data_IF_766433773964
#
_entry.id   IF_766433773964
#
_cell.length_a   1.000
_cell.length_b   1.000
_cell.length_c   1.000
_cell.angle_alpha   90.00
_cell.angle_beta   90.00
_cell.angle_gamma   90.00
#
_symmetry.space_group_name_H-M   'P 1'
#
loop_
_entity.id
_entity.type
_entity.pdbx_description
1 polymer ?
#
# COMPACT_ATOMS: atom_id res chain seq x y z
N UNK A 1 -4.11 12.70 51.50
CA UNK A 1 -4.68 13.44 50.72
C UNK A 1 -4.47 13.02 49.41
N UNK A 2 -4.67 11.41 49.14
CA UNK A 2 -4.63 10.96 47.84
C UNK A 2 -5.31 11.70 46.86
N UNK A 3 -4.01 12.53 45.86
CA UNK A 3 -4.84 13.02 44.69
C UNK A 3 -4.89 11.85 43.64
N UNK A 4 -5.95 11.41 43.29
CA UNK A 4 -6.34 10.52 41.89
C UNK A 4 -6.07 11.13 40.73
N UNK A 5 -4.98 10.82 40.23
CA UNK A 5 -4.60 11.28 38.66
C UNK A 5 -5.66 10.75 37.73
N UNK A 6 -6.93 11.41 37.41
CA UNK A 6 -7.55 10.71 36.19
C UNK A 6 -6.70 10.61 35.16
N UNK A 7 -6.37 9.43 34.41
CA UNK A 7 -6.14 9.54 33.47
C UNK A 7 -7.27 9.30 32.52
N UNK A 8 -7.30 10.20 31.52
CA UNK A 8 -8.57 10.61 30.71
C UNK A 8 -7.92 9.77 29.45
N UNK A 9 -8.64 8.19 29.06
CA UNK A 9 -8.38 7.78 28.05
C UNK A 9 -9.18 8.60 26.96
N UNK A 10 -8.02 8.76 25.71
CA UNK A 10 -8.89 9.40 24.51
C UNK A 10 -9.68 8.19 23.76
N UNK A 11 -10.54 8.87 23.56
CA UNK A 11 -11.42 7.45 22.84
C UNK A 11 -10.97 7.28 21.42
N UNK A 12 -10.46 6.46 21.17
CA UNK A 12 -10.36 5.95 19.96
C UNK A 12 -11.40 6.24 18.75
N UNK A 13 -11.65 7.29 18.25
CA UNK A 13 -12.74 7.77 17.17
C UNK A 13 -12.31 7.66 15.78
N UNK A 14 -12.85 6.48 15.50
CA UNK A 14 -12.82 5.69 14.13
C UNK A 14 -12.39 6.40 13.11
N UNK A 15 -11.45 6.42 12.57
CA UNK A 15 -11.07 7.39 11.46
C UNK A 15 -11.80 7.36 10.22
N UNK A 16 -12.33 8.64 9.20
CA UNK A 16 -12.91 7.93 7.66
C UNK A 16 -12.67 7.03 6.68
N UNK A 17 -10.92 7.26 7.29
CA UNK A 17 -10.75 6.08 6.33
C UNK A 17 -9.54 4.99 7.28
N UNK A 18 -10.73 3.94 7.71
CA UNK A 18 -9.98 2.69 8.51
C UNK A 18 -8.56 2.54 8.45
N UNK A 19 -7.89 1.46 9.14
CA UNK A 19 -6.67 1.10 9.12
C UNK A 19 -6.96 -0.23 8.70
N UNK A 20 -6.36 -0.63 7.69
CA UNK A 20 -6.20 -2.44 7.01
C UNK A 20 -5.23 -3.01 7.09
N UNK A 21 -4.82 -4.04 7.22
CA UNK A 21 -3.61 -4.93 7.29
C UNK A 21 -4.16 -5.80 6.75
N UNK A 22 -3.42 -6.40 5.69
CA UNK A 22 -3.19 -7.63 4.46
C UNK A 22 -1.84 -8.45 4.78
N UNK A 23 -2.19 -10.20 5.31
CA UNK A 23 -1.23 -10.68 5.12
C UNK A 23 -0.72 -11.77 3.97
N UNK A 24 0.30 -12.47 4.09
CA UNK A 24 0.44 -13.53 3.49
C UNK A 24 1.80 -14.29 4.23
N UNK A 25 2.06 -15.86 3.85
CA UNK A 25 2.99 -15.97 4.31
C UNK A 25 2.80 -17.90 3.75
N UNK A 26 4.21 -17.50 2.84
CA UNK A 26 4.43 -19.12 2.33
C UNK A 26 6.21 -19.60 2.66
N UNK A 27 6.13 -21.10 3.10
CA UNK A 27 7.25 -21.45 3.75
C UNK A 27 8.21 -20.40 5.28
N UNK A 28 8.69 -19.82 5.30
CA UNK A 28 9.75 -18.62 5.99
C UNK A 28 9.07 -17.54 5.97
N UNK A 29 8.76 -16.65 4.69
CA UNK A 29 8.58 -15.59 4.23
C UNK A 29 7.12 -15.41 4.73
N UNK A 30 7.07 -14.11 5.33
CA UNK A 30 5.97 -13.73 6.02
C UNK A 30 5.90 -12.09 5.53
N UNK A 31 4.98 -11.33 4.73
CA UNK A 31 4.77 -10.44 4.31
C UNK A 31 3.16 -9.64 4.69
N UNK A 32 3.44 -8.59 5.10
CA UNK A 32 2.43 -7.73 5.67
C UNK A 32 2.33 -6.34 5.02
N UNK A 33 1.37 -5.77 4.61
CA UNK A 33 0.72 -4.48 4.12
C UNK A 33 -0.05 -3.80 4.58
N UNK A 34 0.44 -2.84 5.45
CA UNK A 34 -0.45 -2.35 6.41
C UNK A 34 -0.44 -0.72 5.45
N UNK A 35 -1.82 -0.28 5.37
CA UNK A 35 -2.66 0.80 5.06
C UNK A 35 -3.70 1.43 5.18
N UNK A 36 -3.87 3.23 5.05
CA UNK A 36 -4.72 3.37 5.93
C UNK A 36 -6.53 3.48 4.31
N UNK A 37 -7.02 3.03 4.24
CA UNK A 37 -8.45 2.93 3.41
C UNK A 37 -9.39 3.74 2.98
N UNK A 38 -8.88 4.91 1.95
CA UNK A 38 -10.03 5.69 1.33
C UNK A 38 -11.26 5.00 0.84
N UNK A 39 -12.32 5.52 0.90
CA UNK A 39 -13.99 5.27 0.12
C UNK A 39 -13.97 6.61 -1.10
N UNK A 40 -14.59 5.96 -2.39
CA UNK A 40 -15.04 6.83 -3.02
C UNK A 40 -15.77 7.83 -2.98
N UNK A 41 -16.60 7.34 -2.09
CA UNK A 41 -17.82 8.29 -1.50
C UNK A 41 -18.60 9.28 -2.82
N UNK A 42 -18.64 8.77 -4.08
CA UNK A 42 -19.31 9.07 -5.34
C UNK A 42 -18.53 10.47 -6.31
N UNK A 43 -16.99 10.37 -5.34
CA UNK A 43 -16.19 11.15 -6.27
C UNK A 43 -15.75 10.04 -7.44
N UNK A 44 -15.25 11.46 -8.57
CA UNK A 44 -14.07 9.96 -9.16
C UNK A 44 -12.36 10.36 -9.03
N UNK A 45 -12.01 8.67 -8.83
CA UNK A 45 -11.08 8.62 -7.97
C UNK A 45 -9.40 8.75 -8.87
N UNK A 46 -9.66 7.70 -10.00
CA UNK A 46 -7.91 8.18 -10.72
C UNK A 46 -8.59 9.41 -12.03
N UNK A 47 -7.19 10.39 -12.00
CA UNK A 47 -7.37 11.59 -12.22
C UNK A 47 -7.88 12.74 -11.95
N UNK A 48 -8.69 12.65 -11.27
CA UNK A 48 -9.44 13.71 -10.24
C UNK A 48 -8.88 13.82 -8.50
N UNK A 49 -9.22 12.97 -7.61
CA UNK A 49 -9.28 12.74 -5.98
C UNK A 49 -7.89 12.49 -6.18
N UNK A 50 -7.25 11.19 -7.06
CA UNK A 50 -5.70 10.82 -7.14
C UNK A 50 -5.06 11.33 -8.23
N UNK A 51 -4.31 12.38 -8.79
CA UNK A 51 -4.34 13.16 -9.67
C UNK A 51 -3.05 12.46 -10.38
N UNK A 52 -3.18 12.01 -12.32
CA UNK A 52 -2.54 11.11 -12.57
C UNK A 52 -0.92 12.09 -12.57
N UNK A 53 0.01 11.23 -12.89
CA UNK A 53 1.50 11.69 -13.16
C UNK A 53 1.81 12.35 -11.54
N UNK A 54 1.37 11.94 -10.64
CA UNK A 54 1.76 12.25 -9.22
C UNK A 54 2.26 11.19 -8.28
N UNK A 55 2.90 11.91 -7.54
CA UNK A 55 2.74 10.75 -6.57
C UNK A 55 1.82 10.45 -5.42
N UNK A 56 1.48 9.65 -4.86
CA UNK A 56 0.23 9.12 -4.38
C UNK A 56 0.81 8.50 -3.27
N UNK A 57 0.03 8.86 -2.16
CA UNK A 57 0.88 7.53 -0.62
C UNK A 57 0.39 6.40 -0.75
N UNK A 58 -0.57 6.18 -1.80
CA UNK A 58 -0.96 4.98 -2.40
C UNK A 58 -2.50 4.25 -1.38
N UNK A 59 -2.96 4.84 -0.80
CA UNK A 59 -3.84 5.08 0.40
C UNK A 59 -4.56 6.24 1.02
N UNK A 60 -4.94 6.82 2.12
CA UNK A 60 -4.80 7.90 3.15
C UNK A 60 -4.18 7.70 4.13
N UNK A 61 -4.48 8.90 5.16
CA UNK A 61 -3.56 9.33 6.08
C UNK A 61 -1.70 9.17 5.90
N UNK A 62 -1.12 7.94 7.11
CA UNK A 62 0.21 7.83 6.38
C UNK A 62 0.34 6.82 5.16
N UNK A 63 1.55 7.02 5.20
CA UNK A 63 1.55 6.04 3.61
C UNK A 63 1.68 4.75 3.74
N UNK A 64 1.33 3.73 2.99
CA UNK A 64 1.11 2.29 3.10
C UNK A 64 2.70 1.74 3.28
N UNK A 65 2.33 0.65 4.06
CA UNK A 65 3.66 0.14 4.68
C UNK A 65 3.79 -1.25 4.12
N UNK A 66 4.60 -1.82 3.31
CA UNK A 66 5.00 -3.42 3.36
C UNK A 66 6.07 -3.91 4.49
N UNK A 67 6.03 -5.00 5.11
CA UNK A 67 7.19 -5.94 6.05
C UNK A 67 7.15 -7.21 4.90
N UNK A 68 8.72 -7.60 4.95
CA UNK A 68 8.80 -8.72 4.79
C UNK A 68 9.81 -9.20 5.38
N UNK A 69 9.89 -10.40 5.90
CA UNK A 69 10.85 -11.00 6.99
C UNK A 69 11.94 -11.84 6.24
N UNK A 70 11.68 -12.08 4.94
CA UNK A 70 12.88 -12.58 4.12
C UNK A 70 13.10 -11.62 2.59
N UNK A 71 14.33 -11.83 2.11
CA UNK A 71 14.40 -11.38 0.79
C UNK A 71 13.44 -11.97 -0.12
N UNK A 72 12.80 -11.15 -0.78
CA UNK A 72 11.67 -10.96 -1.79
C UNK A 72 11.97 -10.36 -3.00
N UNK A 73 11.86 -10.70 -4.76
CA UNK A 73 11.68 -10.10 -5.33
C UNK A 73 9.93 -9.72 -5.63
N UNK A 74 9.91 -8.25 -5.60
CA UNK A 74 8.81 -7.35 -5.80
C UNK A 74 8.94 -6.22 -7.54
N UNK A 75 7.78 -6.95 -8.33
CA UNK A 75 7.90 -6.43 -9.79
C UNK A 75 9.59 -6.78 -10.37
N UNK A 76 10.05 -7.58 -10.24
CA UNK A 76 10.87 -8.14 -10.56
C UNK A 76 12.20 -7.78 -9.41
N UNK A 77 12.00 -7.05 -8.96
CA UNK A 77 13.34 -6.57 -8.09
C UNK A 77 13.52 -6.76 -6.79
N UNK A 78 15.03 -7.43 -6.44
CA UNK A 78 15.19 -8.07 -5.28
C UNK A 78 14.93 -6.49 -4.10
N UNK A 79 14.63 -7.01 -3.08
CA UNK A 79 14.17 -6.25 -1.44
C UNK A 79 14.61 -6.84 -0.50
N UNK A 80 15.38 -6.54 0.46
CA UNK A 80 15.56 -7.80 1.31
C UNK A 80 14.87 -7.23 2.72
N UNK A 81 14.97 -8.40 3.66
CA UNK A 81 13.65 -8.61 4.79
C UNK A 81 13.85 -6.98 5.47
N UNK A 82 12.50 -6.55 5.47
CA UNK A 82 12.54 -5.01 6.69
C UNK A 82 11.14 -4.58 6.20
N UNK A 83 11.09 -2.98 6.34
CA UNK A 83 9.95 -2.61 6.47
C UNK A 83 10.38 -1.36 4.95
N UNK A 84 9.42 -1.30 4.52
CA UNK A 84 9.04 -0.03 3.27
C UNK A 84 8.23 0.70 3.33
N UNK A 85 8.09 2.02 3.22
CA UNK A 85 6.90 2.85 2.91
C UNK A 85 6.69 2.28 0.91
N UNK A 86 5.15 2.65 0.46
CA UNK A 86 5.02 2.05 -0.63
C UNK A 86 4.46 3.81 -0.99
N UNK A 87 4.68 3.65 -2.60
CA UNK A 87 4.40 5.37 -2.81
C UNK A 87 4.31 4.55 -4.57
N UNK A 88 3.23 5.42 -4.99
CA UNK A 88 2.96 4.74 -6.44
C UNK A 88 2.81 6.28 -7.43
N UNK A 89 2.73 6.27 -8.36
CA UNK A 89 2.62 7.27 -9.52
C UNK A 89 1.90 6.67 -10.27
N UNK A 90 0.71 7.36 -10.39
CA UNK A 90 -0.65 6.49 -11.02
C UNK A 90 -0.89 6.91 -12.47
N UNK A 91 -1.29 6.62 -13.31
CA UNK A 91 -1.24 7.02 -14.78
C UNK A 91 -2.76 6.00 -15.20
N UNK A 92 -2.68 6.45 -16.40
CA UNK A 92 -4.34 5.96 -17.01
C UNK A 92 -3.83 4.34 -17.54
N UNK A 93 -2.44 4.24 -18.17
CA UNK A 93 -2.47 2.90 -18.60
C UNK A 93 -1.53 2.03 -17.82
N UNK A 94 -0.89 2.52 -16.37
CA UNK A 94 0.07 2.05 -16.03
C UNK A 94 0.55 3.14 -14.58
N UNK A 95 0.96 2.25 -13.82
CA UNK A 95 1.00 2.85 -12.34
C UNK A 95 3.06 2.48 -12.22
N UNK A 96 3.50 3.55 -11.79
CA UNK A 96 4.65 3.26 -11.07
C UNK A 96 4.88 3.03 -9.34
N UNK A 97 5.24 2.05 -9.42
CA UNK A 97 5.35 1.15 -7.47
C UNK A 97 6.90 1.82 -7.49
N UNK A 98 7.03 2.44 -5.86
CA UNK A 98 8.03 3.25 -5.62
C UNK A 98 8.19 2.05 -4.08
N UNK A 99 9.16 1.65 -3.64
CA UNK A 99 9.51 1.19 -2.14
C UNK A 99 11.03 2.48 -1.97
N UNK A 100 10.41 2.99 -0.50
CA UNK A 100 11.08 3.74 0.11
C UNK A 100 11.82 3.41 1.56
N UNK A 101 12.44 4.03 1.69
CA UNK A 101 13.17 3.50 3.26
C UNK A 101 12.48 4.47 4.34
N UNK A 102 11.99 5.44 3.62
CA UNK A 102 11.20 6.28 4.57
C UNK A 102 10.09 6.00 5.78
N UNK A 103 9.98 5.64 6.50
CA UNK A 103 8.33 5.63 6.80
C UNK A 103 7.77 6.28 8.02
N UNK A 104 6.70 6.15 8.49
CA UNK A 104 6.06 6.70 9.25
C UNK A 104 5.65 7.88 8.36
N UNK A 105 5.47 8.85 7.36
CA UNK A 105 5.28 9.59 6.68
C UNK A 105 3.71 10.09 5.97
N UNK A 106 3.21 10.98 6.67
CA UNK A 106 2.17 11.45 6.76
C UNK A 106 1.92 12.11 5.01
N UNK A 107 0.85 11.34 4.27
CA UNK A 107 1.10 11.48 3.04
C UNK A 107 2.50 11.40 2.72
N UNK A 108 2.34 12.61 0.97
CA UNK A 108 3.15 12.63 -0.15
C UNK A 108 3.94 14.18 0.15
N UNK A 109 3.73 14.38 0.97
CA UNK A 109 4.36 16.15 1.30
C UNK A 109 6.15 16.24 1.48
N UNK A 110 6.15 15.09 2.01
CA UNK A 110 7.94 14.74 2.56
C UNK A 110 8.26 13.64 1.47
N UNK A 111 8.18 13.18 0.60
CA UNK A 111 8.17 12.09 -0.19
C UNK A 111 9.98 12.89 -0.66
N UNK A 112 10.94 11.62 -0.36
CA UNK A 112 12.33 12.09 -0.62
C UNK A 112 12.52 11.13 -1.29
N UNK A 113 12.72 11.36 -3.10
CA UNK A 113 13.26 10.13 -4.04
C UNK A 113 14.57 9.89 -3.74
N UNK A 114 15.15 10.67 -3.15
CA UNK A 114 17.24 10.24 -2.64
C UNK A 114 16.97 8.77 -1.61
N UNK A 115 15.32 8.25 -1.13
CA UNK A 115 15.51 7.44 -0.26
C UNK A 115 14.74 6.33 -0.95
N UNK A 116 14.35 6.19 -1.89
CA UNK A 116 13.70 5.54 -3.28
C UNK A 116 14.62 4.14 -3.49
N UNK A 117 14.51 3.09 -3.09
CA UNK A 117 15.17 1.88 -3.28
C UNK A 117 15.17 0.92 -4.36
N UNK A 118 13.82 1.04 -4.59
CA UNK A 118 13.09 0.24 -6.21
C UNK A 118 12.57 1.42 -6.92
N UNK A 119 12.10 1.44 -8.03
CA UNK A 119 10.93 1.54 -9.35
C UNK A 119 10.63 0.66 -10.30
N UNK A 120 9.22 0.53 -10.30
CA UNK A 120 9.28 -0.29 -11.36
C UNK A 120 8.06 -0.30 -11.93
N UNK A 121 7.35 -0.34 -13.28
CA UNK A 121 5.85 0.02 -13.69
C UNK A 121 5.26 -1.58 -13.84
N UNK A 122 3.70 -1.06 -13.73
CA UNK A 122 3.12 -2.29 -13.14
C UNK A 122 1.91 -1.79 -14.48
N UNK A 123 1.25 -2.85 -15.77
CA UNK A 123 0.10 -2.43 -15.82
C UNK A 123 -1.12 -2.06 -15.71
N UNK A 124 -2.37 -1.33 -15.76
CA UNK A 124 -3.55 -0.82 -15.29
C UNK A 124 -4.42 -1.95 -16.05
N UNK A 125 -5.23 -2.55 -15.04
CA UNK A 125 -6.15 -3.41 -15.80
C UNK A 125 -7.61 -2.43 -15.31
N UNK A 126 -8.42 -1.91 -16.57
CA UNK A 126 -9.99 -1.73 -16.17
C UNK A 126 -10.94 -2.73 -16.02
N UNK A 127 -11.25 -3.06 -14.92
CA UNK A 127 -11.83 -4.22 -14.40
C UNK A 127 -13.87 -3.36 -14.56
N UNK A 128 -14.14 -3.07 -16.00
CA UNK A 128 -15.49 -2.44 -16.17
C UNK A 128 -16.93 -2.74 -15.41
N UNK A 129 -16.79 -4.01 -14.53
CA UNK A 129 -17.70 -4.22 -14.12
C UNK A 129 -17.62 -4.52 -12.86
N UNK A 130 -16.78 -3.47 -12.45
CA UNK A 130 -16.70 -4.18 -11.04
C UNK A 130 -16.02 -2.78 -10.67
N UNK A 131 -16.78 -2.43 -9.01
CA UNK A 131 -16.32 -0.84 -8.50
C UNK A 131 -16.19 -1.10 -6.99
N UNK A 132 -14.53 -1.04 -6.82
CA UNK A 132 -14.33 -1.19 -5.34
C UNK A 132 -14.69 0.57 -4.57
N UNK A 133 -15.48 0.19 -3.72
CA UNK A 133 -15.92 1.21 -2.87
C UNK A 133 -14.68 1.91 -2.19
N UNK A 134 -14.07 0.87 -1.30
CA UNK A 134 -12.68 1.32 -0.80
C UNK A 134 -11.42 1.29 -1.79
N UNK A 135 -10.68 1.76 -1.38
CA UNK A 135 -9.10 1.26 -1.73
C UNK A 135 -9.01 0.14 -1.14
N UNK A 136 -8.77 -1.35 -2.02
CA UNK A 136 -8.32 -2.22 -1.23
C UNK A 136 -6.93 -2.83 -1.96
N UNK A 137 -6.18 -3.53 -1.19
CA UNK A 137 -5.04 -3.96 -1.19
C UNK A 137 -4.92 -5.77 -0.29
N UNK A 138 -5.03 -6.43 -1.49
CA UNK A 138 -5.36 -7.81 -1.26
C UNK A 138 -4.08 -8.69 -2.13
N UNK A 139 -3.47 -9.91 -1.24
CA UNK A 139 -2.54 -10.92 -1.70
C UNK A 139 -3.67 -11.64 -2.29
N UNK A 140 -2.93 -12.59 -3.51
CA UNK A 140 -3.65 -13.73 -4.28
C UNK A 140 -2.20 -14.55 -4.64
N UNK A 141 -2.24 -15.61 -4.41
CA UNK A 141 -1.32 -16.70 -3.87
C UNK A 141 -1.52 -17.32 -4.90
N UNK A 142 -0.63 -17.76 -5.96
CA UNK A 142 -0.41 -18.38 -7.03
C UNK A 142 0.70 -19.37 -6.51
N UNK A 143 0.42 -20.58 -6.25
CA UNK A 143 1.84 -21.22 -6.34
C UNK A 143 2.93 -21.08 -5.70
N UNK A 144 3.96 -20.87 -6.18
CA UNK A 144 4.84 -20.67 -5.33
C UNK A 144 5.33 -18.39 -5.43
N UNK A 145 4.25 -17.82 -6.10
CA UNK A 145 4.50 -16.80 -6.39
C UNK A 145 2.97 -16.17 -5.95
N UNK A 146 3.04 -15.14 -5.74
CA UNK A 146 1.81 -14.01 -5.39
C UNK A 146 1.75 -12.95 -5.90
N UNK A 147 0.75 -12.15 -6.14
CA UNK A 147 0.36 -10.70 -7.03
C UNK A 147 -0.70 -10.05 -5.43
N UNK A 148 0.32 -8.90 -5.08
CA UNK A 148 -0.09 -8.25 -4.46
C UNK A 148 -0.99 -7.06 -5.24
N UNK A 149 -2.60 -7.15 -5.43
CA UNK A 149 -3.46 -6.26 -5.50
C UNK A 149 -3.52 -5.03 -5.31
N UNK A 150 -3.86 -3.97 -5.93
CA UNK A 150 -4.53 -2.90 -5.19
C UNK A 150 -5.52 -2.68 -6.30
N UNK A 151 -6.73 -2.07 -5.97
CA UNK A 151 -7.99 -2.17 -6.46
C UNK A 151 -8.59 -0.77 -5.58
N UNK A 152 -9.11 -0.10 -6.70
CA UNK A 152 -10.06 1.17 -6.27
C UNK A 152 -10.81 1.21 -7.42
N UNK A 153 -12.07 1.81 -7.50
CA UNK A 153 -13.33 2.51 -8.17
C UNK A 153 -13.41 1.29 -9.57
N UNK A 154 -12.69 1.46 -10.55
CA UNK A 154 -12.87 -0.01 -11.80
C UNK A 154 -11.30 -0.09 -12.31
N UNK A 155 -10.74 0.39 -11.21
CA UNK A 155 -8.63 0.30 -11.62
C UNK A 155 -8.45 -0.92 -10.50
N UNK A 156 -7.47 -1.88 -11.75
CA UNK A 156 -6.26 -2.67 -10.37
C UNK A 156 -5.14 -2.75 -11.47
N UNK A 157 -4.51 -3.10 -10.28
CA UNK A 157 -3.03 -3.04 -10.98
C UNK A 157 -2.78 -4.27 -9.74
N UNK A 158 -1.72 -5.41 -10.72
CA UNK A 158 -1.15 -6.86 -10.10
C UNK A 158 0.58 -6.38 -9.82
N UNK A 159 0.81 -6.17 -8.39
CA UNK A 159 2.53 -6.25 -8.13
C UNK A 159 2.98 -8.16 -8.22
N UNK A 160 3.82 -8.04 -9.07
CA UNK A 160 4.25 -9.72 -8.92
C UNK A 160 4.89 -9.65 -7.69
N UNK A 161 4.83 -10.66 -6.84
CA UNK A 161 5.79 -11.05 -5.67
C UNK A 161 6.79 -12.59 -6.35
N UNK A 162 7.63 -12.65 -5.63
CA UNK A 162 8.80 -13.94 -6.25
C UNK A 162 9.20 -14.15 -4.75
N UNK A 163 9.08 -15.56 -4.03
CA UNK A 163 9.81 -16.35 -2.92
C UNK A 163 10.99 -16.37 -3.60
N UNK A 164 12.46 -16.41 -2.51
CA UNK A 164 13.41 -16.88 -2.47
C UNK A 164 13.67 -18.08 -2.65
N UNK A 165 13.82 -18.95 -2.98
CA UNK A 165 14.77 -20.17 -2.02
C UNK A 165 15.74 -20.36 -1.06
N UNK A 166 15.77 -20.76 -0.03
CA UNK A 166 16.41 -20.60 1.43
C UNK A 166 16.97 -21.61 1.04
#
# INVERSE_FOLDING_TARGET
VSTLIAHSQESVTSRPSPTAIVTMKFEDTYVKVTYSQPHKRGRDVFGSLVPFGEVWRTGANEATELTTTEAILIGGKRIDAGTYSIFTIPQKDKWTVILNKELGQWGAYNYNEEADLVRFDVPVEDVKEVVWEPFTIAFEQKNEHADLLMMWDSTMVSIPIEFLDH
#
